data_IF_156737458424
#
_entry.id   IF_156737458424
#
_cell.length_a   1.000
_cell.length_b   1.000
_cell.length_c   1.000
_cell.angle_alpha   90.00
_cell.angle_beta   90.00
_cell.angle_gamma   90.00
#
_symmetry.space_group_name_H-M   'P 1'
#
loop_
_entity.id
_entity.type
_entity.pdbx_description
1 polymer ?
#
# COMPACT_ATOMS: atom_id res chain seq x y z
N UNK A 1 30.30 42.26 -26.82
CA UNK A 1 29.65 40.55 -27.16
C UNK A 1 28.87 40.80 -25.93
N UNK A 2 27.97 40.69 -25.34
CA UNK A 2 27.11 40.07 -24.44
C UNK A 2 26.34 38.56 -25.20
N UNK A 3 27.32 37.14 -24.64
CA UNK A 3 26.32 36.18 -24.77
C UNK A 3 25.06 36.09 -24.31
N UNK A 4 24.26 36.10 -25.05
CA UNK A 4 22.93 35.48 -24.45
C UNK A 4 23.12 33.89 -23.97
N UNK A 5 23.27 33.72 -22.61
CA UNK A 5 22.91 32.11 -22.30
C UNK A 5 21.62 32.16 -22.24
N UNK A 6 21.43 31.16 -22.67
CA UNK A 6 19.72 30.80 -22.21
C UNK A 6 19.52 29.96 -21.27
N UNK A 7 18.84 30.65 -20.39
CA UNK A 7 18.88 29.88 -18.97
C UNK A 7 17.79 29.07 -18.96
N UNK A 8 18.35 27.68 -19.16
CA UNK A 8 17.43 26.60 -19.03
C UNK A 8 16.31 26.53 -18.28
N UNK A 9 15.21 26.53 -19.15
CA UNK A 9 13.90 26.09 -18.01
C UNK A 9 14.24 25.08 -17.17
N UNK A 10 13.76 25.82 -15.50
CA UNK A 10 14.05 24.70 -14.97
C UNK A 10 12.62 24.27 -15.25
N UNK A 11 12.57 22.77 -15.37
CA UNK A 11 11.38 21.91 -15.59
C UNK A 11 11.27 21.61 -13.91
N UNK A 12 10.59 22.29 -13.39
CA UNK A 12 9.69 21.66 -12.43
C UNK A 12 9.18 20.57 -12.36
N UNK A 13 10.03 19.40 -12.28
CA UNK A 13 9.73 18.32 -12.22
C UNK A 13 8.68 17.95 -11.00
N UNK A 14 7.35 17.66 -11.32
CA UNK A 14 6.04 17.56 -10.42
C UNK A 14 6.68 16.56 -9.78
N UNK A 15 7.09 16.57 -8.54
CA UNK A 15 7.24 15.14 -8.02
C UNK A 15 6.11 14.82 -7.05
N UNK A 16 5.31 13.75 -8.04
CA UNK A 16 4.08 12.62 -7.47
C UNK A 16 4.46 11.92 -6.91
N UNK A 17 4.13 12.33 -5.19
CA UNK A 17 3.57 11.66 -3.94
C UNK A 17 3.31 10.28 -3.83
N UNK A 18 3.36 9.18 -4.67
CA UNK A 18 1.60 8.34 -4.49
C UNK A 18 2.24 7.63 -3.26
N UNK A 19 0.96 7.17 -2.64
CA UNK A 19 0.44 7.09 -1.43
C UNK A 19 0.23 5.19 -1.67
N UNK A 20 1.50 4.92 -1.34
CA UNK A 20 1.19 3.25 -0.95
C UNK A 20 0.62 2.22 0.02
N UNK A 21 0.56 2.97 0.99
CA UNK A 21 -0.04 2.01 2.22
C UNK A 21 -1.53 1.43 1.71
N UNK A 22 -2.36 1.83 0.92
CA UNK A 22 -3.47 0.87 0.65
C UNK A 22 -2.96 -0.42 -0.03
N UNK A 23 -2.46 -0.33 -1.03
CA UNK A 23 -1.96 -1.56 -1.86
C UNK A 23 -0.99 -2.68 -0.93
N UNK A 24 0.00 -1.92 0.41
CA UNK A 24 0.63 -2.48 1.26
C UNK A 24 -0.59 -3.33 2.04
N UNK A 25 -1.70 -2.65 1.99
CA UNK A 25 -2.56 -3.20 2.97
C UNK A 25 -3.74 -4.76 2.65
N UNK A 26 -3.78 -4.71 1.33
CA UNK A 26 -4.08 -5.43 0.22
C UNK A 26 -2.87 -7.11 0.62
N UNK A 27 -1.97 -6.63 0.15
CA UNK A 27 -1.21 -7.40 -0.06
C UNK A 27 -0.95 -8.41 1.60
N UNK A 28 -1.16 -7.40 2.52
CA UNK A 28 -0.36 -8.28 3.81
C UNK A 28 -2.37 -8.87 4.03
N UNK A 29 -3.52 -8.38 3.70
CA UNK A 29 -4.57 -9.20 4.19
C UNK A 29 -4.80 -10.75 3.07
N UNK A 30 -4.17 -10.37 1.66
CA UNK A 30 -3.85 -11.67 0.92
C UNK A 30 -2.79 -13.04 1.72
N UNK A 31 -1.44 -12.09 2.52
CA UNK A 31 -0.46 -12.99 2.93
C UNK A 31 -0.75 -13.66 3.94
N UNK A 32 -2.37 -13.30 5.07
CA UNK A 32 -2.37 -13.26 6.35
C UNK A 32 -3.59 -14.82 5.80
N UNK A 33 -4.33 -14.02 4.84
CA UNK A 33 -5.26 -14.92 4.27
C UNK A 33 -4.54 -17.04 3.40
N UNK A 34 -3.43 -16.98 3.09
CA UNK A 34 -2.27 -17.53 2.34
C UNK A 34 -1.99 -18.36 3.68
N UNK A 35 -1.34 -17.78 4.69
CA UNK A 35 -0.64 -18.68 5.88
C UNK A 35 -1.74 -19.24 6.57
N UNK A 36 -3.07 -18.71 7.17
CA UNK A 36 -4.40 -19.79 7.46
C UNK A 36 -4.77 -20.48 6.98
N UNK A 37 -5.07 -20.48 5.44
CA UNK A 37 -5.42 -21.24 4.67
C UNK A 37 -4.43 -22.71 4.67
N UNK A 38 -2.73 -22.59 4.72
CA UNK A 38 -1.89 -23.73 4.74
C UNK A 38 -1.82 -23.93 5.91
N UNK A 39 -1.94 -23.14 7.21
CA UNK A 39 -1.57 -23.63 8.43
C UNK A 39 -2.26 -24.62 9.00
N UNK A 40 -1.67 -25.04 9.75
CA UNK A 40 -2.40 -25.76 10.68
C UNK A 40 -2.79 -25.28 11.99
N UNK A 41 -3.76 -24.31 11.89
CA UNK A 41 -4.05 -23.33 13.34
C UNK A 41 -5.52 -24.21 13.72
N UNK A 42 -5.53 -24.14 15.10
CA UNK A 42 -7.01 -24.28 15.85
C UNK A 42 -7.66 -23.04 15.57
N UNK A 43 -9.20 -23.84 15.64
CA UNK A 43 -10.28 -22.35 15.59
C UNK A 43 -10.16 -20.98 16.32
N UNK A 44 -9.36 -20.99 17.17
CA UNK A 44 -9.10 -19.21 18.14
C UNK A 44 -7.69 -18.60 16.93
N UNK A 45 -7.10 -19.55 16.63
CA UNK A 45 -5.88 -18.66 16.00
C UNK A 45 -6.76 -18.73 14.61
N UNK A 46 -7.03 -19.48 14.03
CA UNK A 46 -8.00 -19.43 12.31
C UNK A 46 -9.16 -17.92 12.85
N UNK A 47 -9.81 -18.03 13.71
CA UNK A 47 -10.86 -16.25 13.96
C UNK A 47 -9.88 -15.37 14.19
N UNK A 48 -8.71 -15.76 15.00
CA UNK A 48 -7.68 -14.29 15.31
C UNK A 48 -7.33 -13.88 13.69
N UNK A 49 -6.83 -14.28 13.19
CA UNK A 49 -6.28 -14.16 11.86
C UNK A 49 -7.42 -13.82 10.95
N UNK A 50 -8.38 -14.03 10.90
CA UNK A 50 -9.87 -13.53 10.07
C UNK A 50 -10.09 -12.34 10.41
N UNK A 51 -10.15 -12.12 12.03
CA UNK A 51 -10.20 -10.63 12.16
C UNK A 51 -8.94 -9.58 11.79
N UNK A 52 -7.95 -9.77 11.80
CA UNK A 52 -6.90 -9.45 11.24
C UNK A 52 -7.03 -9.07 9.47
N UNK A 53 -7.15 -9.88 8.89
CA UNK A 53 -7.45 -9.73 7.85
C UNK A 53 -8.72 -8.81 7.40
N UNK A 54 -9.48 -8.69 7.99
CA UNK A 54 -11.07 -8.03 7.93
C UNK A 54 -10.60 -6.55 8.06
N UNK A 55 -9.78 -6.42 9.69
CA UNK A 55 -8.92 -5.09 9.74
C UNK A 55 -8.15 -4.70 8.91
N UNK A 56 -7.34 -4.96 7.87
CA UNK A 56 -6.76 -4.96 6.89
C UNK A 56 -7.99 -4.52 5.66
N UNK A 57 -8.46 -5.22 5.29
CA UNK A 57 -9.29 -4.55 4.11
C UNK A 57 -10.04 -3.48 4.16
N UNK A 58 -10.67 -3.76 5.60
CA UNK A 58 -11.62 -2.52 5.97
C UNK A 58 -10.27 -1.06 6.07
N UNK A 59 -9.58 -1.15 6.35
CA UNK A 59 -8.43 0.14 6.29
C UNK A 59 -7.95 0.50 4.67
N UNK A 60 -7.86 -0.52 3.80
CA UNK A 60 -7.70 -0.36 2.60
C UNK A 60 -8.83 0.21 1.64
N UNK A 61 -10.03 -0.22 1.90
CA UNK A 61 -11.21 0.19 1.46
C UNK A 61 -11.76 1.87 1.81
N UNK A 62 -11.56 2.18 3.29
CA UNK A 62 -11.87 3.42 3.52
C UNK A 62 -10.60 4.34 3.29
N UNK A 63 -9.21 4.08 2.91
CA UNK A 63 -8.60 5.18 2.23
C UNK A 63 -8.77 5.42 0.92
N UNK A 64 -9.75 4.52 0.17
CA UNK A 64 -9.37 4.52 -1.29
C UNK A 64 -10.86 5.75 -1.58
N UNK A 65 -11.79 5.57 -0.50
CA UNK A 65 -13.04 6.50 -0.30
C UNK A 65 -12.70 7.95 -0.20
#
# INVERSE_FOLDING_TARGET
>A
MKKHVPQSKNTLVDTVELDLNSFSKLEQAELVTRLTINGNLDRNETLIAMCCVSDLLYNAINQVQ
#
